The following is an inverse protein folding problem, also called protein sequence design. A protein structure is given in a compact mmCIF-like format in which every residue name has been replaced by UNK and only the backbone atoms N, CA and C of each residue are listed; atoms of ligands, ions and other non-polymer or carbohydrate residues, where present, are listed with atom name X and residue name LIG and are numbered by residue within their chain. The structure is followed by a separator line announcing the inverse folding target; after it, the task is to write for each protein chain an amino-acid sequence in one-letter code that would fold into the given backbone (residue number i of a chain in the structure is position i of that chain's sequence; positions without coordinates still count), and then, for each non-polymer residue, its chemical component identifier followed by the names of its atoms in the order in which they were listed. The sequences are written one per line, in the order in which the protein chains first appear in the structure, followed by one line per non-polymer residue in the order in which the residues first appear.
data_IF_271509652798
#
_entry.id   IF_271509652798
#
_cell.length_a   1.000
_cell.length_b   1.000
_cell.length_c   1.000
_cell.angle_alpha   90.00
_cell.angle_beta   90.00
_cell.angle_gamma   90.00
#
_symmetry.space_group_name_H-M   'P 1'
#
loop_
_entity.id
_entity.type
_entity.pdbx_description
1 polymer ?
#
# COMPACT_ATOMS: atom_id res chain seq x y z
N UNK A 1 -60.42 -49.63 -13.08
CA UNK A 1 -60.77 -48.98 -11.63
C UNK A 1 -60.63 -47.63 -12.03
N UNK A 2 -61.92 -46.99 -11.11
CA UNK A 2 -62.92 -45.89 -11.88
C UNK A 2 -62.43 -44.26 -11.40
N UNK A 3 -62.88 -43.25 -12.25
CA UNK A 3 -62.49 -41.91 -12.21
C UNK A 3 -63.38 -41.40 -10.96
N UNK A 4 -63.24 -41.75 -9.44
CA UNK A 4 -63.26 -41.15 -8.50
C UNK A 4 -62.50 -40.95 -7.22
N UNK A 5 -61.17 -40.29 -7.64
CA UNK A 5 -60.09 -39.48 -7.03
C UNK A 5 -60.21 -38.36 -7.30
N UNK A 6 -61.12 -37.80 -7.86
CA UNK A 6 -61.10 -36.67 -8.34
C UNK A 6 -61.49 -35.11 -7.41
N UNK A 7 -61.23 -35.74 -5.98
CA UNK A 7 -61.71 -34.36 -5.61
C UNK A 7 -61.52 -34.93 -3.65
N UNK A 8 -59.95 -34.43 -3.31
CA UNK A 8 -59.51 -33.81 -2.32
C UNK A 8 -58.44 -33.77 -1.77
N UNK A 9 -57.42 -33.67 -3.06
CA UNK A 9 -56.22 -32.62 -2.80
C UNK A 9 -56.07 -31.52 -3.81
N UNK A 10 -57.28 -30.70 -4.07
CA UNK A 10 -57.09 -29.25 -4.34
C UNK A 10 -57.16 -28.70 -3.14
N UNK A 11 -55.90 -27.83 -2.84
CA UNK A 11 -55.64 -26.97 -2.05
C UNK A 11 -53.93 -26.97 -1.22
N UNK A 12 -52.86 -26.80 -2.07
CA UNK A 12 -51.43 -25.37 -1.74
C UNK A 12 -50.52 -26.09 -2.91
N UNK A 13 -51.04 -26.44 -4.08
CA UNK A 13 -50.01 -25.76 -4.58
C UNK A 13 -50.91 -25.19 -5.92
N UNK A 14 -51.00 -23.86 -5.88
CA UNK A 14 -51.13 -23.03 -6.89
C UNK A 14 -50.30 -21.72 -6.75
N UNK A 15 -49.18 -21.91 -7.64
CA UNK A 15 -49.49 -20.54 -8.45
C UNK A 15 -47.99 -20.37 -9.91
N UNK A 16 -48.29 -21.30 -10.96
CA UNK A 16 -48.60 -20.19 -12.50
C UNK A 16 -47.20 -20.29 -13.18
N UNK A 17 -46.11 -20.86 -13.76
CA UNK A 17 -47.07 -20.70 -15.77
C UNK A 17 -46.43 -19.42 -15.59
N UNK A 18 -45.05 -19.45 -16.43
CA UNK A 18 -45.08 -19.26 -18.23
C UNK A 18 -46.30 -18.29 -19.12
N UNK A 19 -45.51 -17.14 -19.27
CA UNK A 19 -45.25 -16.42 -20.80
C UNK A 19 -46.26 -15.67 -21.07
N UNK A 20 -45.22 -14.41 -21.54
CA UNK A 20 -46.16 -12.77 -22.35
C UNK A 20 -47.67 -12.63 -22.52
N UNK A 21 -47.73 -11.00 -21.54
CA UNK A 21 -48.56 -10.19 -22.44
C UNK A 21 -47.56 -8.61 -22.10
N UNK A 22 -47.23 -7.61 -22.89
CA UNK A 22 -46.56 -6.24 -22.88
C UNK A 22 -48.14 -5.51 -22.00
N UNK A 23 -47.68 -5.36 -20.52
CA UNK A 23 -47.93 -4.06 -19.91
C UNK A 23 -46.92 -3.06 -19.89
N UNK A 24 -46.78 -1.63 -20.43
CA UNK A 24 -46.34 -0.77 -20.09
C UNK A 24 -46.27 -0.35 -18.37
N UNK A 25 -45.65 -0.74 -17.81
CA UNK A 25 -45.48 -0.53 -16.15
C UNK A 25 -44.81 0.63 -16.58
N UNK A 26 -44.89 1.92 -15.96
CA UNK A 26 -44.33 3.19 -15.98
C UNK A 26 -42.80 3.00 -15.35
N UNK A 27 -41.86 3.33 -15.91
CA UNK A 27 -40.73 3.46 -15.08
C UNK A 27 -40.47 3.95 -13.93
N UNK A 28 -40.13 3.03 -13.09
CA UNK A 28 -40.16 3.01 -11.66
C UNK A 28 -38.69 2.55 -11.62
N UNK A 29 -37.60 3.34 -11.22
CA UNK A 29 -36.36 3.18 -10.86
C UNK A 29 -35.78 1.72 -9.87
N UNK A 30 -35.28 1.15 -10.10
CA UNK A 30 -34.97 0.13 -9.64
C UNK A 30 -33.60 0.84 -8.21
N UNK A 31 -33.76 0.68 -7.12
CA UNK A 31 -32.89 1.45 -6.62
C UNK A 31 -31.85 0.12 -5.91
N UNK A 32 -30.64 0.01 -6.52
CA UNK A 32 -29.60 -0.17 -5.72
C UNK A 32 -28.58 0.94 -5.08
N UNK A 33 -29.74 1.40 -3.56
CA UNK A 33 -29.73 2.41 -2.91
C UNK A 33 -28.72 3.16 -3.02
N UNK A 34 -27.37 2.83 -3.05
CA UNK A 34 -25.84 3.65 -2.73
C UNK A 34 -24.88 3.49 -3.92
N UNK A 35 -25.31 2.44 -5.09
CA UNK A 35 -24.01 3.06 -6.33
C UNK A 35 -24.88 3.79 -7.48
N UNK A 36 -24.23 5.05 -7.38
CA UNK A 36 -24.37 5.31 -8.82
C UNK A 36 -22.79 5.42 -10.12
N UNK A 37 -23.82 4.78 -11.03
CA UNK A 37 -22.93 3.98 -12.01
C UNK A 37 -23.56 5.11 -13.46
N UNK A 38 -22.73 4.86 -14.66
CA UNK A 38 -23.12 4.78 -15.71
C UNK A 38 -22.81 3.27 -16.69
N UNK A 39 -23.45 3.25 -18.09
CA UNK A 39 -23.05 2.21 -18.51
C UNK A 39 -22.88 2.72 -20.03
N UNK A 40 -22.19 2.06 -20.71
CA UNK A 40 -21.86 2.16 -22.07
C UNK A 40 -21.14 0.79 -22.45
N UNK A 41 -21.37 1.22 -23.51
CA UNK A 41 -21.57 -0.79 -24.20
C UNK A 41 -21.69 -1.40 -23.54
N UNK A 42 -22.71 -1.96 -22.91
CA UNK A 42 -23.01 -3.36 -21.84
C UNK A 42 -21.86 -3.28 -20.65
N UNK A 43 -21.11 -2.35 -20.04
CA UNK A 43 -19.94 -1.81 -19.49
C UNK A 43 -20.12 -1.00 -18.21
N UNK A 44 -20.35 -1.44 -16.93
CA UNK A 44 -20.90 -0.42 -16.27
C UNK A 44 -19.51 0.49 -15.19
N UNK A 45 -19.62 1.76 -15.27
CA UNK A 45 -18.77 2.36 -14.56
C UNK A 45 -19.49 3.02 -12.87
N UNK A 46 -18.86 2.49 -11.80
CA UNK A 46 -19.30 2.73 -10.80
C UNK A 46 -18.38 4.27 -10.66
N UNK A 47 -19.87 5.56 -10.42
CA UNK A 47 -19.04 6.73 -10.49
C UNK A 47 -18.83 7.06 -8.93
N UNK A 48 -19.75 6.37 -7.67
CA UNK A 48 -19.70 6.52 -6.26
C UNK A 48 -20.48 5.60 -6.17
N UNK A 49 -20.33 5.08 -4.65
CA UNK A 49 -20.61 4.14 -4.00
C UNK A 49 -20.17 4.75 -2.16
N UNK A 50 -21.66 4.73 -2.08
CA UNK A 50 -21.45 5.24 -0.83
C UNK A 50 -21.91 3.85 -0.07
N UNK A 51 -20.58 3.40 1.09
CA UNK A 51 -19.77 2.61 1.88
C UNK A 51 -20.34 2.76 3.36
N UNK A 52 -21.28 3.74 3.71
CA UNK A 52 -21.76 4.44 4.92
C UNK A 52 -21.98 2.75 5.49
N UNK A 53 -20.76 2.51 6.78
CA UNK A 53 -21.86 1.65 7.92
C UNK A 53 -20.83 0.34 7.56
N UNK A 54 -20.66 0.34 6.12
CA UNK A 54 -19.92 -1.19 5.88
C UNK A 54 -19.06 -1.29 6.42
N UNK A 55 -18.52 -2.71 7.30
CA UNK A 55 -17.33 -3.12 7.67
C UNK A 55 -16.76 -4.03 6.43
N UNK A 56 -17.22 -4.80 5.06
CA UNK A 56 -16.93 -5.35 4.68
C UNK A 56 -18.06 -4.89 3.07
N UNK A 57 -16.93 -4.34 2.38
CA UNK A 57 -17.32 -4.18 1.03
C UNK A 57 -17.09 -5.34 0.06
N UNK A 58 -18.13 -5.50 -0.65
CA UNK A 58 -18.12 -6.39 -2.23
C UNK A 58 -18.44 -5.23 -3.45
N UNK A 59 -17.56 -5.58 -4.00
CA UNK A 59 -17.84 -4.54 -5.20
C UNK A 59 -18.36 -5.40 -6.13
N UNK A 60 -19.37 -4.94 -6.68
CA UNK A 60 -20.65 -5.74 -7.55
C UNK A 60 -19.91 -6.12 -8.66
N UNK A 61 -19.97 -7.68 -8.99
CA UNK A 61 -19.40 -8.13 -10.37
C UNK A 61 -20.30 -7.65 -11.63
N UNK A 62 -21.35 -7.46 -11.61
CA UNK A 62 -22.23 -6.92 -12.09
C UNK A 62 -23.48 -6.14 -11.46
N UNK A 63 -24.30 -5.15 -12.14
CA UNK A 63 -25.26 -4.42 -12.19
C UNK A 63 -26.22 -4.32 -13.39
N UNK A 64 -27.72 -4.76 -12.95
CA UNK A 64 -28.46 -5.29 -13.74
C UNK A 64 -28.02 -6.60 -14.94
N UNK A 65 -27.60 -6.48 -15.98
CA UNK A 65 -26.87 -7.39 -16.96
C UNK A 65 -25.82 -7.10 -17.66
N UNK A 66 -24.95 -5.88 -17.04
CA UNK A 66 -24.22 -5.29 -17.65
C UNK A 66 -22.93 -5.36 -16.67
N UNK A 67 -21.74 -5.68 -17.02
CA UNK A 67 -20.13 -6.16 -15.99
C UNK A 67 -19.59 -4.94 -15.28
N UNK A 68 -19.73 -4.85 -14.31
CA UNK A 68 -19.15 -3.92 -13.58
C UNK A 68 -17.22 -3.97 -14.33
N UNK A 69 -16.79 -2.87 -14.76
CA UNK A 69 -15.57 -2.71 -15.43
C UNK A 69 -14.49 -2.14 -15.09
N UNK A 70 -15.20 -0.89 -14.20
CA UNK A 70 -14.67 0.31 -13.93
C UNK A 70 -14.87 0.92 -12.93
N UNK A 71 -14.03 1.25 -11.21
CA UNK A 71 -14.85 1.90 -10.46
C UNK A 71 -13.64 2.84 -10.26
N UNK A 72 -14.05 4.48 -10.70
CA UNK A 72 -13.62 5.49 -10.32
C UNK A 72 -12.97 6.00 -9.36
N UNK A 73 -11.75 6.62 -9.35
CA UNK A 73 -10.63 7.07 -8.06
C UNK A 73 -11.79 7.92 -7.23
N UNK A 74 -11.29 7.46 -5.69
CA UNK A 74 -12.66 8.02 -4.72
C UNK A 74 -14.10 7.81 -5.09
N UNK A 75 -14.22 6.79 -6.07
CA UNK A 75 -15.83 6.20 -6.12
C UNK A 75 -16.49 6.00 -4.99
N UNK A 76 -15.77 5.05 -4.41
CA UNK A 76 -16.30 4.72 -2.90
C UNK A 76 -15.93 5.70 -1.84
N UNK A 77 -17.15 5.68 -0.91
CA UNK A 77 -17.00 7.24 0.07
C UNK A 77 -17.96 6.62 1.03
N UNK A 78 -17.35 7.40 2.36
CA UNK A 78 -17.79 6.88 3.68
C UNK A 78 -17.18 5.71 4.23
N UNK A 79 -16.44 4.65 3.55
CA UNK A 79 -16.40 3.57 3.63
C UNK A 79 -15.20 3.39 4.94
N UNK A 80 -15.18 4.99 5.92
CA UNK A 80 -14.31 4.63 7.00
C UNK A 80 -14.13 3.06 7.98
N UNK A 81 -15.29 2.68 8.00
CA UNK A 81 -15.68 1.82 8.69
C UNK A 81 -15.22 0.04 8.14
N UNK A 82 -14.77 0.19 6.76
CA UNK A 82 -14.85 -1.16 6.32
C UNK A 82 -13.54 -1.65 6.84
N UNK A 83 -13.27 -2.62 7.11
CA UNK A 83 -12.15 -4.10 7.75
C UNK A 83 -11.95 -4.43 5.87
N UNK A 84 -12.55 -4.87 5.20
CA UNK A 84 -12.12 -5.35 3.62
C UNK A 84 -12.53 -4.80 2.71
N UNK A 85 -12.15 -5.39 1.79
CA UNK A 85 -12.94 -4.97 0.27
C UNK A 85 -12.74 -6.18 -0.36
N UNK A 86 -13.72 -6.68 -1.79
CA UNK A 86 -13.48 -7.69 -2.55
C UNK A 86 -14.15 -7.03 -3.48
N UNK A 87 -12.63 -7.38 -5.24
CA UNK A 87 -13.00 -7.25 -5.98
C UNK A 87 -13.24 -8.15 -6.65
N UNK A 88 -14.11 -8.12 -7.88
CA UNK A 88 -14.33 -9.14 -8.45
C UNK A 88 -13.90 -9.10 -9.85
N UNK A 89 -13.93 -10.57 -10.58
CA UNK A 89 -13.23 -11.03 -11.28
C UNK A 89 -13.04 -9.73 -12.86
N UNK A 90 -14.58 -9.07 -12.98
CA UNK A 90 -15.07 -8.42 -14.02
C UNK A 90 -14.38 -7.09 -13.68
N UNK A 91 -13.84 -6.33 -12.49
CA UNK A 91 -13.22 -5.00 -13.11
C UNK A 91 -11.95 -5.45 -13.19
N UNK A 92 -11.69 -4.13 -14.35
CA UNK A 92 -10.79 -3.78 -15.61
C UNK A 92 -9.64 -2.88 -14.66
N UNK A 93 -10.52 -1.50 -14.15
CA UNK A 93 -9.73 -0.21 -13.65
C UNK A 93 -10.38 -0.28 -12.58
N UNK A 94 -9.09 0.01 -11.41
CA UNK A 94 -9.68 0.62 -9.98
C UNK A 94 -9.49 2.20 -9.69
N UNK A 95 -9.39 3.40 -10.73
CA UNK A 95 -9.63 4.23 -11.23
C UNK A 95 -7.60 5.17 -11.72
N UNK A 96 -7.44 6.12 -11.19
CA UNK A 96 -6.37 6.99 -11.61
C UNK A 96 -5.07 6.96 -11.39
N UNK A 97 -4.06 6.67 -12.62
CA UNK A 97 -2.64 6.16 -12.34
C UNK A 97 -1.80 6.35 -10.94
N UNK A 98 -2.39 8.09 -10.75
CA UNK A 98 -1.59 8.83 -9.61
C UNK A 98 -2.00 8.80 -8.18
N UNK A 99 -3.14 7.25 -8.20
CA UNK A 99 -3.43 7.61 -6.53
C UNK A 99 -4.00 6.37 -6.31
N UNK A 100 -4.40 5.77 -5.29
CA UNK A 100 -4.38 4.26 -4.71
C UNK A 100 -5.85 4.09 -4.71
N UNK A 101 -6.53 3.34 -5.07
CA UNK A 101 -8.28 2.66 -5.08
C UNK A 101 -8.92 3.29 -3.97
N UNK A 102 -8.63 2.87 -3.05
CA UNK A 102 -9.20 3.10 -1.56
C UNK A 102 -8.77 4.36 -0.52
N UNK A 103 -8.46 5.18 -1.32
CA UNK A 103 -7.89 6.02 0.04
C UNK A 103 -8.49 6.80 0.83
N UNK A 104 -8.65 6.85 2.50
CA UNK A 104 -8.42 7.16 3.33
C UNK A 104 -9.81 6.54 3.82
N UNK A 105 -9.25 4.98 3.31
CA UNK A 105 -9.75 3.89 4.39
C UNK A 105 -9.58 3.50 5.41
N UNK A 106 -8.77 4.19 6.60
CA UNK A 106 -8.25 3.93 7.47
C UNK A 106 -8.34 2.31 8.43
N UNK A 107 -8.94 1.58 8.89
CA UNK A 107 -9.49 0.26 8.83
C UNK A 107 -9.30 -0.20 7.82
N UNK A 108 -8.92 0.20 6.51
CA UNK A 108 -8.80 -1.22 6.13
C UNK A 108 -7.69 -2.29 6.18
N UNK A 109 -7.94 -3.44 6.63
CA UNK A 109 -6.96 -4.46 6.71
C UNK A 109 -6.98 -5.39 5.85
N UNK A 110 -7.67 -5.60 4.70
CA UNK A 110 -7.31 -6.41 3.47
C UNK A 110 -7.70 -6.24 2.24
N UNK A 111 -7.17 -6.05 1.06
CA UNK A 111 -8.02 -6.04 0.05
C UNK A 111 -7.94 -7.26 -1.00
N UNK A 112 -8.86 -8.17 -0.92
CA UNK A 112 -9.43 -9.26 -1.58
C UNK A 112 -9.65 -9.46 -3.30
N UNK A 113 -8.93 -9.98 -4.13
CA UNK A 113 -8.91 -9.88 -5.35
C UNK A 113 -9.82 -11.91 -6.15
N UNK A 114 -10.92 -11.35 -6.74
CA UNK A 114 -11.30 -12.67 -7.14
C UNK A 114 -10.05 -13.18 -8.34
N UNK A 115 -9.86 -14.61 -8.00
CA UNK A 115 -9.08 -15.68 -8.92
C UNK A 115 -8.61 -15.50 -10.26
N UNK A 116 -9.89 -15.27 -10.43
CA UNK A 116 -10.18 -14.93 -12.14
C UNK A 116 -10.17 -13.55 -12.87
N UNK A 117 -10.34 -12.95 -12.29
CA UNK A 117 -9.86 -11.44 -12.34
C UNK A 117 -8.90 -11.11 -12.71
N UNK A 118 -8.18 -10.93 -14.80
CA UNK A 118 -7.17 -10.52 -15.56
C UNK A 118 -6.30 -8.98 -15.19
N UNK A 119 -6.67 -8.59 -14.43
CA UNK A 119 -6.19 -6.71 -13.76
C UNK A 119 -5.15 -7.10 -12.95
N UNK A 120 -6.06 -7.79 -11.88
CA UNK A 120 -5.34 -7.56 -10.13
C UNK A 120 -5.45 -8.40 -9.43
N UNK A 121 -4.53 -8.62 -8.93
CA UNK A 121 -4.27 -9.58 -7.57
C UNK A 121 -3.78 -9.27 -6.24
N UNK A 122 -4.33 -10.14 -5.16
CA UNK A 122 -3.81 -10.07 -3.63
C UNK A 122 -2.95 -11.09 -3.29
N UNK A 123 -2.00 -11.05 -2.53
CA UNK A 123 -1.69 -11.49 -1.78
C UNK A 123 -2.30 -12.24 -0.37
N UNK A 124 -1.72 -13.37 0.62
CA UNK A 124 -2.51 -14.09 1.58
C UNK A 124 -2.70 -12.58 2.91
N UNK A 125 -1.93 -11.42 2.97
CA UNK A 125 -2.17 -10.49 4.11
C UNK A 125 -2.63 -9.25 3.07
N UNK A 126 -3.64 -9.44 2.03
CA UNK A 126 -4.42 -8.81 1.51
C UNK A 126 -4.17 -7.19 0.35
N UNK A 127 -2.28 -7.41 0.16
CA UNK A 127 -2.22 -6.33 -0.01
C UNK A 127 -2.55 -6.26 -1.42
N UNK A 128 -3.09 -5.36 -2.10
CA UNK A 128 -3.20 -5.23 -3.72
C UNK A 128 -2.11 -4.96 -4.86
N UNK A 129 -2.43 -6.07 -5.59
CA UNK A 129 -1.38 -5.65 -6.86
C UNK A 129 -1.81 -5.26 -8.13
N UNK A 130 -1.23 -5.19 -9.34
CA UNK A 130 -1.77 -5.81 -10.68
C UNK A 130 -1.75 -7.11 -10.67
N UNK A 131 -2.07 -7.90 -12.05
CA UNK A 131 -2.22 -8.96 -11.56
C UNK A 131 -0.75 -9.84 -11.75
N UNK A 132 0.49 -9.08 -12.73
CA UNK A 132 1.65 -9.69 -12.50
C UNK A 132 2.75 -9.58 -11.33
N UNK A 133 1.81 -9.29 -10.56
CA UNK A 133 2.38 -8.43 -8.97
C UNK A 133 4.09 -7.80 -9.04
N UNK A 134 3.88 -7.21 -10.54
CA UNK A 134 5.05 -6.03 -10.72
C UNK A 134 4.89 -4.63 -10.08
N UNK A 135 4.03 -4.88 -9.68
CA UNK A 135 3.28 -3.19 -9.16
C UNK A 135 1.92 -3.69 -7.77
N UNK A 136 2.95 -2.77 -6.58
CA UNK A 136 2.23 -2.67 -5.33
C UNK A 136 0.96 -1.24 -5.98
N UNK A 137 -0.84 -1.75 -6.32
CA UNK A 137 -1.43 -1.19 -5.83
C UNK A 137 -1.59 -0.12 -4.31
N UNK A 138 -1.92 -0.81 -3.83
CA UNK A 138 -2.18 -0.45 -2.10
C UNK A 138 -1.75 -1.43 -0.86
N UNK A 139 -1.48 -1.09 0.01
CA UNK A 139 -1.02 -1.40 0.95
C UNK A 139 -1.86 -1.16 2.01
N UNK A 140 -3.25 -2.26 2.83
CA UNK A 140 -4.35 -1.94 3.42
C UNK A 140 -3.35 -0.82 4.30
N UNK A 141 -4.14 0.37 4.71
CA UNK A 141 -3.50 1.02 5.90
C UNK A 141 -3.58 0.86 7.51
N UNK A 142 -5.04 0.02 7.49
CA UNK A 142 -5.22 -0.71 9.05
C UNK A 142 -4.92 -1.90 9.11
N UNK A 143 -4.08 -2.61 7.56
CA UNK A 143 -3.35 -3.97 7.78
C UNK A 143 -2.73 -3.93 9.72
N UNK A 144 -2.81 -5.05 10.08
CA UNK A 144 -2.25 -5.12 11.71
C UNK A 144 -0.65 -5.42 11.63
N UNK A 145 -0.21 -6.17 10.22
CA UNK A 145 1.04 -6.59 9.79
C UNK A 145 2.27 -5.69 10.75
N UNK A 146 3.00 -6.01 11.57
CA UNK A 146 4.25 -4.90 12.03
C UNK A 146 5.57 -5.16 10.88
N UNK A 147 6.04 -6.02 9.92
CA UNK A 147 6.75 -6.25 9.02
C UNK A 147 5.97 -6.13 7.53
N UNK A 148 6.77 -5.89 6.85
CA UNK A 148 6.52 -5.76 5.47
C UNK A 148 7.69 -6.71 4.86
N UNK A 149 7.97 -7.64 3.74
CA UNK A 149 8.37 -7.46 2.92
C UNK A 149 7.70 -7.86 1.37
N UNK A 150 8.16 -7.07 0.18
CA UNK A 150 7.90 -7.04 -1.30
C UNK A 150 8.39 -8.03 -2.00
N UNK A 151 7.56 -9.06 -2.86
CA UNK A 151 8.22 -9.56 -3.64
C UNK A 151 9.25 -9.27 -4.47
N UNK A 152 10.34 -9.71 -5.05
CA UNK A 152 11.23 -9.46 -5.67
C UNK A 152 10.98 -8.74 -7.32
N UNK A 153 9.74 -9.39 -7.64
CA UNK A 153 8.66 -9.37 -8.75
C UNK A 153 8.38 -7.80 -8.77
N UNK A 154 8.25 -7.05 -7.65
CA UNK A 154 8.40 -5.75 -7.69
C UNK A 154 9.12 -4.94 -8.32
N UNK A 155 8.38 -4.10 -9.06
CA UNK A 155 9.52 -3.10 -9.79
C UNK A 155 8.98 -1.59 -9.45
N UNK A 156 7.83 -1.58 -9.31
CA UNK A 156 6.91 -0.13 -9.30
C UNK A 156 5.66 -0.07 -7.70
N UNK A 157 5.49 1.22 -7.51
CA UNK A 157 5.35 0.69 -6.14
C UNK A 157 4.53 2.53 -6.27
N UNK A 158 3.15 2.45 -6.40
CA UNK A 158 2.20 3.60 -6.50
C UNK A 158 1.96 4.75 -5.27
N UNK A 159 2.41 5.67 -5.99
CA UNK A 159 2.02 6.75 -5.24
C UNK A 159 1.30 6.61 -3.75
N UNK A 160 1.34 6.81 -2.55
CA UNK A 160 0.46 6.94 -1.92
C UNK A 160 -0.03 5.52 -1.42
N UNK A 161 1.03 4.14 -2.13
CA UNK A 161 0.65 2.89 -1.99
C UNK A 161 0.61 2.47 -0.16
N UNK A 162 1.49 3.07 1.05
CA UNK A 162 1.59 2.73 2.54
C UNK A 162 1.10 3.76 2.77
N UNK A 163 0.13 4.89 2.33
CA UNK A 163 0.07 5.76 2.96
C UNK A 163 -0.80 5.65 4.44
N UNK A 164 -0.62 6.03 5.43
CA UNK A 164 -1.15 5.74 6.76
C UNK A 164 -1.87 4.50 7.22
N UNK A 165 -0.46 3.86 6.91
CA UNK A 165 -0.16 2.00 7.45
C UNK A 165 0.44 2.54 9.07
N UNK A 166 -0.34 2.51 9.58
CA UNK A 166 -0.36 2.95 11.05
C UNK A 166 0.22 1.55 12.11
N UNK A 167 0.60 0.33 11.33
CA UNK A 167 0.64 -0.05 12.11
C UNK A 167 2.28 -1.25 11.62
N UNK A 168 2.51 -0.39 10.73
CA UNK A 168 3.43 -1.27 10.01
C UNK A 168 5.02 -0.24 10.55
N UNK A 169 5.65 -1.36 11.23
CA UNK A 169 7.17 -0.71 12.20
C UNK A 169 7.97 -1.27 11.17
N UNK A 170 8.52 -2.12 10.12
CA UNK A 170 9.92 -2.33 9.42
C UNK A 170 9.41 -2.48 8.44
N UNK A 171 9.98 -1.96 6.81
CA UNK A 171 9.80 -2.52 5.77
C UNK A 171 11.26 -3.05 5.91
N UNK A 172 11.12 -4.35 5.08
CA UNK A 172 12.47 -4.97 4.89
C UNK A 172 13.08 -5.41 3.90
N UNK A 173 11.96 -5.21 2.40
CA UNK A 173 12.15 -5.47 1.05
C UNK A 173 11.30 -4.27 0.24
N UNK A 174 11.37 -3.44 -0.39
CA UNK A 174 10.69 -3.17 -1.16
C UNK A 174 10.65 -3.82 -2.52
N UNK A 175 11.01 -4.72 -2.83
CA UNK A 175 11.96 -5.35 -4.38
C UNK A 175 12.41 -4.55 -5.06
N UNK A 176 12.28 -5.17 -6.22
CA UNK A 176 13.65 -4.76 -7.27
C UNK A 176 13.02 -3.04 -8.11
N UNK A 177 12.61 -2.35 -6.78
CA UNK A 177 12.25 -0.82 -7.19
C UNK A 177 13.13 0.03 -7.55
N UNK A 178 12.72 0.50 -8.95
CA UNK A 178 13.44 1.20 -9.52
C UNK A 178 13.02 3.18 -9.58
N UNK A 179 11.40 3.39 -8.86
CA UNK A 179 10.91 4.50 -7.95
C UNK A 179 10.64 4.75 -7.26
N UNK A 180 11.12 6.13 -6.22
CA UNK A 180 9.60 6.00 -4.79
C UNK A 180 9.47 7.01 -5.51
N UNK A 181 8.05 7.74 -4.69
CA UNK A 181 7.33 8.94 -4.84
C UNK A 181 6.04 8.92 -3.71
N UNK A 182 6.13 9.53 -2.63
CA UNK A 182 5.30 9.61 -1.84
C UNK A 182 4.66 8.35 -0.96
N UNK A 183 5.44 8.04 -1.38
CA UNK A 183 5.28 6.09 -0.96
C UNK A 183 4.45 6.11 0.95
N UNK A 184 4.99 6.21 1.84
CA UNK A 184 5.10 5.82 3.50
C UNK A 184 4.64 7.07 4.11
N UNK A 185 3.81 8.49 3.55
CA UNK A 185 3.02 9.35 4.05
C UNK A 185 2.63 9.04 5.56
N UNK A 186 2.67 9.46 6.34
CA UNK A 186 1.68 9.36 7.60
C UNK A 186 1.91 7.78 8.24
N UNK A 187 3.34 6.90 7.98
CA UNK A 187 3.35 5.54 8.43
C UNK A 187 3.92 5.91 9.81
N UNK A 188 2.77 6.40 10.59
CA UNK A 188 3.59 6.78 12.02
C UNK A 188 4.71 6.01 12.78
N UNK A 189 4.49 4.96 12.93
CA UNK A 189 5.04 3.84 13.21
C UNK A 189 6.36 3.02 12.85
N UNK A 190 6.26 3.24 11.42
CA UNK A 190 7.42 3.26 10.55
C UNK A 190 8.77 3.43 11.03
N UNK A 191 9.15 2.46 12.30
CA UNK A 191 10.83 2.66 12.00
C UNK A 191 12.16 2.81 11.28
N UNK A 192 11.72 1.46 10.82
CA UNK A 192 12.86 1.12 9.86
C UNK A 192 12.57 0.62 8.35
N UNK A 193 13.52 0.90 7.45
CA UNK A 193 12.99 0.69 5.69
C UNK A 193 14.01 0.56 5.38
N UNK A 194 14.26 -0.40 4.30
CA UNK A 194 15.33 -0.92 3.42
C UNK A 194 14.82 -0.17 2.11
N UNK A 195 15.99 0.36 1.65
CA UNK A 195 15.77 1.21 0.47
C UNK A 195 17.12 0.57 -0.58
N UNK A 196 16.48 0.42 -2.09
CA UNK A 196 16.75 -0.49 -2.81
C UNK A 196 18.55 0.66 -3.51
N UNK A 197 19.78 0.03 -3.87
CA UNK A 197 20.76 0.90 -4.32
C UNK A 197 20.21 1.77 -5.43
N UNK A 198 19.91 1.54 -6.62
CA UNK A 198 19.39 1.85 -8.02
C UNK A 198 17.91 2.65 -7.96
N UNK A 199 17.68 3.29 -6.44
CA UNK A 199 16.26 4.09 -6.96
C UNK A 199 16.40 5.34 -7.12
N UNK A 200 15.26 5.84 -7.71
CA UNK A 200 15.62 7.56 -7.98
C UNK A 200 13.99 7.94 -7.34
N UNK A 201 14.43 8.82 -6.96
CA UNK A 201 13.32 9.68 -6.75
C UNK A 201 12.24 10.83 -7.46
N UNK A 202 10.79 10.34 -7.60
CA UNK A 202 10.09 11.01 -8.36
C UNK A 202 9.54 12.90 -7.48
N UNK A 203 9.79 13.57 -8.14
CA UNK A 203 9.13 14.89 -7.37
C UNK A 203 10.67 15.13 -6.31
N UNK A 204 11.83 15.21 -6.41
CA UNK A 204 12.90 15.42 -5.72
C UNK A 204 12.84 16.73 -4.69
N UNK A 205 12.63 17.65 -5.64
CA UNK A 205 12.50 19.08 -4.60
C UNK A 205 11.31 19.22 -3.88
N UNK A 206 10.34 18.50 -3.60
CA UNK A 206 8.99 18.58 -2.58
C UNK A 206 8.48 16.98 -2.45
N UNK A 207 9.34 15.96 -2.20
CA UNK A 207 9.15 14.89 -2.03
C UNK A 207 8.20 14.89 -0.76
N UNK A 208 7.57 14.46 -0.28
CA UNK A 208 7.15 13.46 0.78
C UNK A 208 7.07 12.04 1.19
N UNK A 209 7.88 11.11 0.51
CA UNK A 209 8.38 10.40 0.84
C UNK A 209 7.94 9.67 2.33
N UNK A 210 8.43 10.05 3.23
CA UNK A 210 8.44 9.61 4.88
C UNK A 210 7.78 10.83 5.45
N UNK A 211 7.11 11.68 4.93
CA UNK A 211 6.20 12.30 5.80
C UNK A 211 5.30 12.26 7.07
N UNK A 212 5.41 12.32 7.95
CA UNK A 212 4.66 12.06 9.38
C UNK A 212 5.26 10.42 9.72
N UNK A 213 6.18 9.98 9.27
CA UNK A 213 6.74 9.00 10.27
C UNK A 213 7.39 9.28 11.64
N UNK A 214 6.37 9.54 12.03
CA UNK A 214 6.93 10.03 13.62
C UNK A 214 7.80 9.14 14.56
N UNK A 215 7.95 8.01 13.92
CA UNK A 215 9.11 6.73 14.40
C UNK A 215 10.24 6.39 13.86
N UNK A 216 10.29 7.19 12.67
CA UNK A 216 11.36 6.30 11.64
C UNK A 216 13.00 6.66 12.36
N UNK A 217 13.35 5.73 12.78
CA UNK A 217 14.84 5.97 13.09
C UNK A 217 15.65 5.42 12.65
N UNK A 218 15.81 4.73 11.94
CA UNK A 218 16.84 4.03 10.70
C UNK A 218 16.07 3.49 9.38
N UNK A 219 17.25 4.08 8.32
CA UNK A 219 16.89 3.95 7.32
C UNK A 219 18.28 3.10 6.38
N UNK A 220 18.24 2.16 6.17
CA UNK A 220 19.00 1.32 5.14
C UNK A 220 19.02 0.82 3.72
N UNK A 221 20.10 1.65 3.68
CA UNK A 221 20.31 2.42 2.00
C UNK A 221 21.11 0.90 1.47
N UNK A 222 20.73 0.57 0.10
CA UNK A 222 21.44 -0.70 -0.27
C UNK A 222 23.18 -0.12 -1.49
N UNK A 223 22.80 1.12 -1.39
CA UNK A 223 23.24 2.40 -1.78
C UNK A 223 24.92 2.97 -1.37
N UNK A 224 25.87 3.34 -1.50
CA UNK A 224 26.44 4.19 -0.77
C UNK A 224 26.49 5.46 -0.63
N UNK A 225 26.84 6.09 0.38
CA UNK A 225 26.86 7.30 0.56
C UNK A 225 26.66 8.61 -0.21
N UNK A 226 27.25 8.34 -1.54
CA UNK A 226 27.60 9.30 -2.48
C UNK A 226 26.12 9.25 -3.83
N UNK A 227 25.77 7.38 -3.49
CA UNK A 227 24.09 7.21 -4.59
C UNK A 227 23.48 7.79 -3.38
N UNK A 228 23.01 7.75 -2.45
CA UNK A 228 22.50 8.74 -1.33
C UNK A 228 22.23 9.90 -1.62
N UNK A 229 23.19 10.93 -1.80
CA UNK A 229 23.47 12.42 -1.95
C UNK A 229 22.63 12.61 -3.10
N UNK A 230 22.81 11.73 -4.14
CA UNK A 230 22.30 12.24 -5.84
C UNK A 230 20.88 11.91 -5.20
N UNK A 231 20.20 11.15 -4.48
CA UNK A 231 19.09 10.67 -4.51
C UNK A 231 17.94 12.33 -4.21
N UNK A 232 18.81 13.64 -3.61
CA UNK A 232 18.41 15.00 -3.81
C UNK A 232 17.07 14.92 -2.57
N UNK A 233 17.00 13.85 -1.75
CA UNK A 233 16.13 14.18 -0.31
C UNK A 233 15.79 15.66 -0.23
N UNK A 234 14.59 16.12 -0.03
CA UNK A 234 14.32 17.49 0.30
C UNK A 234 14.81 18.00 2.06
N UNK A 235 15.95 18.76 1.98
CA UNK A 235 16.16 19.20 3.01
C UNK A 235 15.47 19.01 4.36
N UNK A 236 13.81 19.82 4.26
CA UNK A 236 13.04 20.09 5.09
C UNK A 236 11.89 18.97 5.29
N UNK A 237 12.60 17.81 4.86
CA UNK A 237 11.77 16.20 5.03
C UNK A 237 12.90 16.11 6.27
N UNK A 238 12.39 16.62 7.87
CA UNK A 238 12.90 16.52 9.37
C UNK A 238 12.62 14.92 9.39
N UNK A 239 11.98 14.22 8.81
CA UNK A 239 11.92 12.60 9.01
C UNK A 239 12.88 11.67 8.86
N UNK A 240 13.43 12.24 7.37
CA UNK A 240 14.65 11.86 6.76
C UNK A 240 15.73 12.03 7.86
N UNK A 241 16.19 13.34 8.18
CA UNK A 241 16.85 14.45 8.72
C UNK A 241 17.19 13.83 10.07
N UNK A 242 16.31 13.50 10.82
CA UNK A 242 16.45 12.98 11.75
C UNK A 242 16.63 11.52 12.16
N UNK A 243 16.58 10.41 10.29
CA UNK A 243 16.80 8.65 10.95
C UNK A 243 18.46 8.94 10.94
N UNK A 244 18.74 8.14 10.93
CA UNK A 244 20.53 7.19 10.65
C UNK A 244 20.98 6.97 9.20
N UNK A 245 20.95 6.67 8.39
CA UNK A 245 21.26 6.54 7.53
C UNK A 245 22.42 5.47 7.49
N UNK A 246 22.09 4.22 7.11
CA UNK A 246 23.13 2.89 6.88
C UNK A 246 23.46 2.64 5.41
N UNK A 247 24.44 3.04 5.33
CA UNK A 247 25.18 2.42 4.31
C UNK A 247 25.63 0.99 3.73
N UNK A 248 25.31 0.15 2.43
CA UNK A 248 25.50 -1.05 2.71
C UNK A 248 26.81 -1.19 1.94
N UNK A 249 27.38 0.09 1.18
CA UNK A 249 28.68 0.15 0.17
C UNK A 249 29.67 1.31 0.90
N UNK A 250 30.65 0.63 1.79
CA UNK A 250 31.68 1.47 2.19
C UNK A 250 32.58 1.68 1.15
N UNK A 251 32.35 3.34 0.79
CA UNK A 251 33.37 3.93 -0.20
C UNK A 251 34.91 4.02 0.19
N UNK A 252 35.52 3.88 1.24
CA UNK A 252 36.29 3.94 2.17
C UNK A 252 37.57 2.95 1.91
N UNK A 253 36.72 1.53 1.55
CA UNK A 253 37.72 0.10 0.84
C UNK A 253 38.51 0.19 -0.20
N UNK A 254 39.54 1.32 -0.34
CA UNK A 254 40.44 1.31 -1.97
C UNK A 254 41.42 0.12 -1.11
N UNK A 255 40.53 -0.51 -2.22
CA UNK A 255 41.24 -1.87 -2.25
C UNK A 255 42.86 -1.25 -3.33
N UNK A 256 43.79 -1.13 -2.66
CA UNK A 256 44.93 -0.82 -3.21
C UNK A 256 45.29 -2.31 -4.25
N UNK A 257 45.70 -2.20 -5.68
CA UNK A 257 46.17 -3.31 -6.38
C UNK A 257 46.72 -4.25 -5.97
N UNK A 258 46.61 -5.24 -5.56
CA UNK A 258 47.80 -6.12 -4.84
C UNK A 258 49.17 -6.35 -5.65
N UNK A 259 49.97 -5.43 -5.33
CA UNK A 259 51.42 -5.53 -5.76
C UNK A 259 51.62 -7.11 -5.89
N UNK A 260 51.66 -7.59 -6.86
CA UNK A 260 52.59 -8.81 -7.42
C UNK A 260 53.56 -8.94 -7.05
N UNK A 261 53.80 -9.56 -5.37
CA UNK A 261 54.89 -9.80 -4.73
C UNK A 261 55.43 -11.03 -5.37
N UNK A 262 57.26 -10.63 -6.06
CA UNK A 262 57.26 -11.81 -6.63
C UNK A 262 57.60 -13.03 -5.95
N UNK A 263 57.21 -14.19 -5.88
CA UNK A 263 57.09 -14.96 -4.73
C UNK A 263 59.08 -15.46 -5.06
N UNK A 264 59.93 -15.37 -3.98
CA UNK A 264 61.52 -16.04 -4.60
C UNK A 264 61.39 -17.33 -3.50
N UNK A 265 61.83 -17.99 -5.14
CA UNK A 265 61.72 -19.69 -4.27
C UNK A 265 62.95 -20.00 -3.29
N UNK A 266 62.46 -20.19 -2.73
CA UNK A 266 63.37 -20.65 -1.17
C UNK A 266 63.23 -22.23 -1.52
N UNK A 267 64.24 -23.10 -1.24
CA UNK A 267 63.74 -24.54 -1.24
C UNK A 267 63.90 -25.06 0.01
N UNK A 268 63.07 -26.38 0.26
CA UNK A 268 62.83 -27.28 1.33
C UNK A 268 64.02 -27.68 1.67
N UNK A 269 64.20 -27.87 2.92
CA UNK A 269 64.67 -29.74 3.08
C UNK A 269 63.38 -30.05 4.09
N UNK A 270 63.93 -31.17 4.08
CA UNK A 270 62.72 -32.56 4.36
C UNK A 270 62.76 -33.09 5.79
N UNK A 271 61.81 -33.58 6.16
CA UNK A 271 61.90 -34.88 7.31
C UNK A 271 61.56 -33.56 9.27
N UNK A 272 60.87 -34.45 9.48
CA UNK A 272 60.83 -35.60 10.49
C UNK A 272 59.53 -35.59 11.71
N UNK A 273 59.01 -36.80 11.31
CA UNK A 273 57.30 -37.16 11.92
C UNK A 273 57.85 -37.13 13.79
N UNK A 274 56.80 -36.52 14.35
CA UNK A 274 56.16 -37.29 15.79
C UNK A 274 55.45 -36.36 16.63
N UNK A 275 54.03 -37.26 16.92
CA UNK A 275 53.07 -37.20 18.28
C UNK A 275 52.36 -35.66 18.44
N UNK A 276 51.50 -36.40 18.45
CA UNK A 276 49.97 -36.10 19.61
C UNK A 276 50.74 -35.15 20.88
N UNK A 277 49.79 -34.46 21.29
CA UNK A 277 49.57 -34.56 22.81
C UNK A 277 47.85 -33.81 22.11
N UNK A 278 46.74 -34.14 23.39
CA UNK A 278 45.44 -33.73 23.85
C UNK A 278 45.83 -33.49 24.99
N UNK A 279 45.27 -31.96 25.29
CA UNK A 279 44.68 -31.60 26.57
C UNK A 279 42.95 -30.64 26.17
N UNK A 280 42.27 -30.97 27.70
CA UNK A 280 40.93 -30.55 27.47
C UNK A 280 41.06 -29.75 28.83
N UNK A 281 40.30 -28.61 28.73
CA UNK A 281 40.00 -28.44 30.88
C UNK A 281 38.62 -27.61 29.73
N UNK A 282 37.43 -27.64 29.88
CA UNK A 282 36.26 -27.43 31.40
C UNK A 282 35.89 -25.61 31.58
N UNK A 283 35.15 -25.85 31.42
CA UNK A 283 33.75 -25.10 31.67
C UNK A 283 33.95 -24.20 32.71
N UNK A 284 33.77 -23.26 33.22
CA UNK A 284 33.08 -22.74 34.52
C UNK A 284 32.04 -21.82 33.88
N UNK A 285 30.74 -21.83 34.01
CA UNK A 285 29.10 -20.93 34.14
C UNK A 285 29.70 -20.42 35.80
N UNK A 286 28.91 -19.05 36.06
CA UNK A 286 28.36 -18.88 36.94
C UNK A 286 27.35 -18.14 37.27
N UNK A 287 26.46 -18.40 37.20
CA UNK A 287 24.56 -18.22 37.40
C UNK A 287 24.61 -16.68 38.06
N UNK A 288 23.26 -15.88 37.91
CA UNK A 288 22.45 -15.35 38.31
C UNK A 288 22.37 -14.39 39.53
N UNK A 289 21.78 -13.31 39.84
CA UNK A 289 20.51 -12.94 40.25
C UNK A 289 20.07 -12.12 40.28
N UNK A 290 18.82 -12.03 40.13
CA UNK A 290 17.64 -10.96 40.29
C UNK A 290 17.70 -10.17 41.67
N UNK A 291 17.07 -8.81 41.13
CA UNK A 291 16.14 -8.31 42.21
C UNK A 291 15.46 -6.76 41.38
N UNK A 292 14.29 -7.08 41.68
CA UNK A 292 13.17 -6.53 41.34
C UNK A 292 12.85 -4.62 42.69
N UNK A 293 12.13 -4.23 41.99
CA UNK A 293 10.93 -3.38 42.50
C UNK A 293 11.85 -1.93 42.71
N UNK A 294 10.57 -0.80 42.86
CA UNK A 294 9.40 -0.47 43.30
C UNK A 294 8.99 0.52 42.23
N UNK A 295 7.60 1.05 42.35
CA UNK A 295 6.69 1.98 41.53
C UNK A 295 6.83 3.19 42.78
N UNK A 296 7.13 4.56 41.92
CA UNK A 296 6.22 5.41 42.54
C UNK A 296 5.41 6.52 41.84
N UNK A 297 4.00 6.83 42.61
CA UNK A 297 3.16 7.18 41.68
C UNK A 297 3.12 9.14 42.37
N UNK A 298 1.50 9.60 42.07
CA UNK A 298 1.57 11.03 42.06
C UNK A 298 1.75 11.98 40.55
N UNK A 299 0.58 12.47 40.38
CA UNK A 299 -0.44 13.50 40.38
C UNK A 299 0.19 14.83 40.37
N UNK A 300 -0.60 15.75 39.68
CA UNK A 300 -0.57 16.92 39.88
C UNK A 300 -0.92 17.90 38.19
N UNK A 301 -2.12 18.15 38.77
CA UNK A 301 -3.56 19.14 37.57
C UNK A 301 -2.51 20.34 37.49
N UNK A 302 -2.80 21.77 36.84
CA UNK A 302 -3.94 21.99 35.67
C UNK A 302 -3.61 23.10 35.23
N UNK A 303 -4.35 24.02 34.26
CA UNK A 303 -4.69 25.38 33.72
C UNK A 303 -3.37 25.82 32.69
N UNK A 304 -4.69 26.33 31.76
CA UNK A 304 -4.86 27.24 30.63
C UNK A 304 -4.17 27.26 29.35
N UNK A 305 -4.46 26.83 28.38
CA UNK A 305 -5.75 27.43 27.46
C UNK A 305 -5.21 28.44 26.39
N UNK A 306 -5.72 28.44 24.94
CA UNK A 306 -5.84 29.80 24.51
C UNK A 306 -4.25 30.37 23.62
N UNK A 307 -3.83 30.16 22.80
CA UNK A 307 -3.55 30.51 21.36
C UNK A 307 -1.93 30.35 20.17
N UNK A 308 -3.12 29.33 19.34
CA UNK A 308 -2.50 29.55 17.85
C UNK A 308 -3.71 28.79 16.62
N UNK A 309 -4.50 28.98 16.86
CA UNK A 309 -5.18 28.91 15.42
C UNK A 309 -4.98 30.17 14.58
N UNK A 310 -4.58 30.90 14.32
CA UNK A 310 -4.23 31.53 12.80
C UNK A 310 -3.57 31.52 12.59
N UNK A 311 -3.17 31.36 11.23
CA UNK A 311 -1.69 31.10 10.56
C UNK A 311 -1.94 30.48 8.73
N UNK A 312 -3.11 29.63 8.71
CA UNK A 312 -2.97 29.07 7.27
C UNK A 312 -4.02 29.86 6.80
N UNK A 313 -4.65 30.74 6.74
CA UNK A 313 -5.67 31.40 5.56
C UNK A 313 -5.10 32.65 5.12
N UNK A 314 -3.93 32.60 4.94
CA UNK A 314 -3.42 33.41 3.85
C UNK A 314 -3.35 33.06 2.14
N UNK A 315 -2.94 31.85 1.76
CA UNK A 315 -2.52 31.37 0.52
C UNK A 315 -3.29 30.71 -0.14
N UNK A 316 -4.80 30.75 -0.01
CA UNK A 316 -5.50 30.06 -0.50
C UNK A 316 -6.08 31.44 -1.89
N UNK A 317 -5.43 32.35 -2.03
CA UNK A 317 -6.50 33.33 -3.39
C UNK A 317 -5.05 34.25 -3.51
N UNK A 318 -3.91 33.22 -4.74
CA UNK A 318 -4.49 33.36 -5.95
C UNK A 318 -4.24 32.44 -7.12
N UNK A 319 -4.23 31.35 -6.72
CA UNK A 319 -3.81 30.22 -7.27
C UNK A 319 -4.75 29.45 -8.40
N UNK A 320 -5.79 29.85 -7.72
CA UNK A 320 -6.83 29.46 -8.67
C UNK A 320 -7.57 30.28 -10.20
N UNK A 321 -7.39 31.53 -10.05
CA UNK A 321 -7.72 32.26 -11.08
C UNK A 321 -6.26 31.75 -12.29
N UNK A 322 -5.31 31.39 -12.02
CA UNK A 322 -4.37 31.15 -13.25
C UNK A 322 -4.35 30.13 -14.51
N UNK A 323 -5.09 29.10 -14.03
CA UNK A 323 -5.41 27.88 -14.89
C UNK A 323 -6.39 28.35 -15.69
N UNK A 324 -7.65 29.12 -15.16
CA UNK A 324 -8.74 29.02 -15.93
C UNK A 324 -8.33 29.63 -17.33
N UNK A 325 -7.31 30.33 -17.34
CA UNK A 325 -6.84 31.32 -18.50
C UNK A 325 -6.42 30.60 -19.46
N UNK A 326 -5.23 29.35 -19.14
CA UNK A 326 -4.82 28.54 -19.99
C UNK A 326 -5.28 27.38 -20.50
N UNK A 327 -6.37 26.74 -20.01
CA UNK A 327 -7.33 25.50 -20.54
C UNK A 327 -8.27 26.29 -21.72
N UNK A 328 -8.58 27.34 -21.90
CA UNK A 328 -9.60 28.41 -22.56
C UNK A 328 -8.92 28.79 -24.19
N UNK A 329 -7.64 28.53 -23.76
CA UNK A 329 -6.64 29.01 -24.82
C UNK A 329 -6.75 27.55 -26.26
N UNK A 330 -6.50 26.44 -25.42
CA UNK A 330 -6.23 25.25 -26.10
C UNK A 330 -7.07 24.55 -26.78
N UNK A 331 -8.21 24.68 -26.19
CA UNK A 331 -9.81 24.43 -27.03
C UNK A 331 -10.38 24.95 -28.07
N UNK A 332 -9.98 26.21 -28.26
CA UNK A 332 -10.09 26.44 -29.43
C UNK A 332 -9.17 27.15 -30.72
N UNK A 333 -8.06 26.00 -30.83
CA UNK A 333 -7.32 25.97 -31.93
C UNK A 333 -7.60 24.47 -32.38
N UNK A 334 -7.54 23.62 -31.36
CA UNK A 334 -8.60 22.00 -32.18
C UNK A 334 -9.43 21.94 -32.94
N UNK A 335 -10.45 23.28 -32.90
CA UNK A 335 -11.88 22.75 -33.27
C UNK A 335 -11.74 23.53 -34.96
N UNK A 336 -10.47 24.26 -35.63
CA UNK A 336 -10.41 24.81 -36.83
C UNK A 336 -9.09 23.89 -37.93
N UNK A 337 -9.38 23.22 -37.85
CA UNK A 337 -8.69 22.67 -39.27
C UNK A 337 -9.43 21.30 -39.34
#
# INVERSE_FOLDING_TARGET
MTKKNFIKFVGIISVLCVIFAGLALSAGAVKEKNIEYSIDDNKVTIEKFDASGLTHIEIPAVIGECDVVYVQSDAIINGESAVSIHIPASVEDLGEFDSVPFTGMDNLEKITVDENNLYYSSDENGVLYDKSKATIVQYPAGNKSISYSAPDSVTYIKIFSFSGCRYLENVESLGSVDQLCDTFVNCRNLKTVNIPAEVTLVNENNNMLFQGCDSLSDIYFGGSQSQWEKLNINPENIYVVNAVVHFAVNEDVVIEPAVAEKEEETTLPETTEAETEKETVTTTEISTTESATTENSASGDDVTQEKQENQVMKYLVPAAVVILAAVGIFLVKKYKR
#
